data_IF_038471897191
#
_entry.id   IF_038471897191
#
_cell.length_a   1.000
_cell.length_b   1.000
_cell.length_c   1.000
_cell.angle_alpha   90.00
_cell.angle_beta   90.00
_cell.angle_gamma   90.00
#
_symmetry.space_group_name_H-M   'P 1'
#
loop_
_entity.id
_entity.type
_entity.pdbx_description
1 polymer ?
#
# COMPACT_ATOMS: atom_id res chain seq x y z
N UNK A 1 -6.50 -9.03 -5.19
CA UNK A 1 -6.82 -8.49 -3.73
C UNK A 1 -5.66 -8.91 -2.79
N UNK A 2 -4.54 -7.80 -2.55
CA UNK A 2 -3.72 -8.31 -1.37
C UNK A 2 -3.92 -8.43 -0.37
N UNK A 3 -4.63 -9.24 0.40
CA UNK A 3 -5.24 -9.20 1.81
C UNK A 3 -3.93 -9.16 2.86
N UNK A 4 -2.80 -9.49 2.64
CA UNK A 4 -1.89 -8.58 3.36
C UNK A 4 -1.99 -7.33 3.87
N UNK A 5 -1.25 -6.66 2.89
CA UNK A 5 -1.06 -5.17 2.97
C UNK A 5 -2.48 -4.35 3.34
N UNK A 6 -3.68 -5.20 3.57
CA UNK A 6 -4.66 -4.05 3.93
C UNK A 6 -5.12 -4.33 5.77
N UNK A 7 -4.69 -5.68 5.57
CA UNK A 7 -4.90 -6.11 7.38
C UNK A 7 -3.71 -5.50 7.75
N UNK A 8 -2.20 -5.24 7.57
CA UNK A 8 -1.15 -4.60 8.77
C UNK A 8 -1.54 -2.94 8.27
N UNK A 9 -2.17 -2.45 7.38
CA UNK A 9 -2.55 -1.19 7.80
C UNK A 9 -3.37 -0.89 8.37
N UNK A 10 -4.49 -1.46 8.47
CA UNK A 10 -5.93 -1.77 9.51
C UNK A 10 -4.98 -1.80 10.79
N UNK A 11 -4.06 -2.81 11.23
CA UNK A 11 -3.41 -3.38 12.09
C UNK A 11 -2.18 -1.74 13.01
N UNK A 12 -2.23 -1.47 11.87
CA UNK A 12 -1.19 -0.01 12.68
C UNK A 12 -2.16 1.06 12.37
N UNK A 13 -3.43 1.48 11.95
CA UNK A 13 -4.23 2.35 12.36
C UNK A 13 -3.86 3.19 11.02
N UNK A 14 -3.12 3.07 9.97
CA UNK A 14 -2.74 3.59 8.72
C UNK A 14 -4.23 3.61 7.72
N UNK A 15 -4.50 4.91 7.74
CA UNK A 15 -5.68 5.05 6.75
C UNK A 15 -5.39 5.09 5.34
N UNK A 16 -5.82 4.37 4.28
CA UNK A 16 -5.83 4.93 2.72
C UNK A 16 -6.01 6.29 2.38
N UNK A 17 -6.51 6.84 3.33
CA UNK A 17 -6.88 8.31 2.82
C UNK A 17 -5.68 9.77 3.39
N UNK A 18 -5.14 8.99 4.11
CA UNK A 18 -3.52 9.51 4.73
C UNK A 18 -2.76 9.66 3.38
N UNK A 19 -2.33 8.25 3.16
CA UNK A 19 -1.40 7.72 2.59
C UNK A 19 -1.57 8.66 1.30
N UNK A 20 -2.70 8.84 0.44
CA UNK A 20 -3.38 9.27 -0.41
C UNK A 20 -3.13 10.94 -0.45
N UNK A 21 -3.67 11.43 0.89
CA UNK A 21 -2.98 13.02 0.93
C UNK A 21 -1.50 13.42 0.89
N UNK A 22 -0.74 12.68 1.57
CA UNK A 22 0.48 12.62 1.49
C UNK A 22 1.29 12.65 0.24
N UNK A 23 0.82 11.25 -0.25
CA UNK A 23 1.23 11.96 -2.06
C UNK A 23 0.79 12.59 -2.66
N UNK A 24 0.10 13.61 -2.74
CA UNK A 24 -1.10 14.19 -3.65
C UNK A 24 -2.45 12.98 -4.44
N UNK A 25 -2.36 12.23 -4.24
CA UNK A 25 -3.34 11.35 -4.95
C UNK A 25 -4.87 11.28 -4.23
N UNK A 26 -5.62 10.94 -5.11
CA UNK A 26 -6.99 9.93 -4.66
C UNK A 26 -7.11 8.67 -4.16
N UNK A 27 -7.51 8.53 -2.77
CA UNK A 27 -7.78 7.43 -2.70
C UNK A 27 -8.14 6.38 -2.96
N UNK A 28 -9.32 6.23 -4.57
CA UNK A 28 -9.07 5.21 -5.19
C UNK A 28 -7.88 4.85 -6.17
N UNK A 29 -7.20 5.94 -6.03
CA UNK A 29 -5.64 5.23 -6.46
C UNK A 29 -4.83 4.39 -6.09
N UNK A 30 -4.68 4.52 -4.26
CA UNK A 30 -4.53 3.92 -3.34
C UNK A 30 -4.96 2.32 -3.48
N UNK A 31 -6.44 2.33 -3.35
CA UNK A 31 -6.71 1.55 -3.37
C UNK A 31 -6.71 0.23 -4.15
N UNK A 32 -6.65 1.13 -5.43
CA UNK A 32 -6.36 -0.08 -6.81
C UNK A 32 -4.91 -0.43 -7.09
N UNK A 33 -4.03 0.02 -6.01
CA UNK A 33 -2.47 -0.06 -6.27
C UNK A 33 -2.51 -1.44 -4.87
N UNK A 34 -3.65 -1.19 -3.38
CA UNK A 34 -3.20 -1.95 -2.57
C UNK A 34 -4.25 -3.64 -3.16
N UNK A 35 -5.34 -3.49 -4.38
CA UNK A 35 -5.79 -4.56 -4.64
C UNK A 35 -5.07 -4.94 -5.98
N UNK A 36 -3.99 -4.86 -6.26
CA UNK A 36 -3.44 -5.01 -7.85
C UNK A 36 -3.93 -4.29 -8.59
N UNK A 37 -5.18 -4.10 -9.06
CA UNK A 37 -5.97 -2.79 -10.31
C UNK A 37 -4.49 -2.33 -10.94
N UNK A 38 -3.91 -1.47 -10.21
CA UNK A 38 -2.32 -0.57 -11.12
C UNK A 38 -1.42 -0.63 -10.21
N UNK A 39 -0.22 -0.85 -11.05
CA UNK A 39 1.21 -1.13 -10.59
C UNK A 39 2.01 0.43 -10.78
N UNK A 40 1.63 0.65 -9.47
CA UNK A 40 2.14 2.11 -9.55
C UNK A 40 3.42 2.00 -7.90
N UNK A 41 4.86 1.72 -8.81
CA UNK A 41 5.68 1.77 -8.04
C UNK A 41 6.17 2.48 -6.80
N UNK A 42 6.11 3.79 -7.35
CA UNK A 42 6.02 5.05 -6.15
C UNK A 42 4.86 4.58 -5.15
N UNK A 43 3.61 4.50 -5.03
CA UNK A 43 2.88 3.73 -4.40
C UNK A 43 3.12 3.08 -3.16
N UNK A 44 3.62 1.91 -3.84
CA UNK A 44 4.06 0.61 -3.41
C UNK A 44 5.22 0.83 -2.60
N UNK A 45 6.56 2.00 -2.40
CA UNK A 45 7.59 2.12 -1.97
C UNK A 45 6.98 3.19 -1.05
N UNK A 46 6.36 3.96 -1.40
CA UNK A 46 5.86 4.75 -0.08
C UNK A 46 4.85 4.00 1.09
N UNK A 47 4.00 3.06 1.03
CA UNK A 47 3.56 2.63 1.40
C UNK A 47 5.01 1.43 2.23
N UNK A 48 5.53 0.69 1.64
CA UNK A 48 6.68 -0.10 2.08
C UNK A 48 7.29 0.88 3.63
N UNK A 49 7.51 1.92 2.97
CA UNK A 49 8.77 2.82 3.87
C UNK A 49 7.95 3.62 5.32
N UNK A 50 6.37 3.67 4.71
CA UNK A 50 5.85 3.94 6.06
C UNK A 50 5.08 2.79 7.16
N UNK A 51 5.33 1.87 6.24
CA UNK A 51 5.55 0.30 6.92
C UNK A 51 6.57 -0.30 7.50
N UNK A 52 8.09 0.26 7.50
CA UNK A 52 9.35 0.27 7.82
C UNK A 52 9.12 -1.54 7.45
N UNK A 53 8.77 -1.87 5.99
CA UNK A 53 8.54 -3.04 5.95
C UNK A 53 9.40 -3.28 4.51
N UNK A 54 10.12 -4.50 4.17
CA UNK A 54 10.59 -4.63 2.75
C UNK A 54 9.74 -4.60 1.71
N UNK A 55 9.84 -4.14 0.15
CA UNK A 55 8.39 -4.16 -0.84
C UNK A 55 8.55 -5.55 -1.15
N UNK A 56 10.10 -5.75 -1.24
CA UNK A 56 9.73 -8.04 -1.70
C UNK A 56 9.15 -8.47 -0.87
N UNK A 57 8.82 -8.27 0.76
CA UNK A 57 7.79 -9.03 1.83
C UNK A 57 6.50 -8.46 1.97
N UNK A 58 6.27 -7.52 1.15
CA UNK A 58 4.49 -7.10 0.51
C UNK A 58 4.14 -7.03 -0.07
N UNK A 59 5.19 -7.11 -1.16
CA UNK A 59 4.75 -7.53 -2.76
C UNK A 59 5.07 -8.38 -3.67
N UNK A 60 6.19 -8.67 -3.21
CA UNK A 60 7.28 -10.10 -3.82
C UNK A 60 6.10 -11.31 -3.97
N UNK A 61 6.13 -12.12 -4.77
CA UNK A 61 5.29 -13.55 -4.98
C UNK A 61 6.00 -14.26 -3.56
N UNK A 62 4.52 -14.87 -2.86
CA UNK A 62 5.15 -15.75 -2.52
C UNK A 62 5.44 -16.89 -3.19
N UNK A 63 6.87 -17.71 -3.01
CA UNK A 63 7.37 -18.64 -3.95
C UNK A 63 6.51 -19.94 -3.41
#
# INVERSE_FOLDING_TARGET
>A
MNRKVKSILVRRGIKQTEIAAELGLRRCTVSAVINGHTDSRRVKEYIAKRLNMDFEKLWGKAA
#
